data_IF_552041602951
#
_entry.id   IF_552041602951
#
_cell.length_a   1.000
_cell.length_b   1.000
_cell.length_c   1.000
_cell.angle_alpha   90.00
_cell.angle_beta   90.00
_cell.angle_gamma   90.00
#
_symmetry.space_group_name_H-M   'P 1'
#
loop_
_entity.id
_entity.type
_entity.pdbx_description
1 polymer ?
#
# COMPACT_ATOMS: atom_id res chain seq x y z
N UNK A 1 -26.82 23.38 -26.96
CA UNK A 1 -26.40 23.12 -28.44
C UNK A 1 -26.25 24.58 -28.90
N UNK A 2 -24.99 24.91 -29.67
CA UNK A 2 -24.77 25.77 -30.21
C UNK A 2 -25.75 26.45 -30.88
N UNK A 3 -26.53 27.73 -31.28
CA UNK A 3 -27.46 28.40 -32.33
C UNK A 3 -26.39 28.70 -33.61
N UNK A 4 -26.51 27.54 -34.12
CA UNK A 4 -26.29 27.91 -35.38
C UNK A 4 -27.19 28.97 -36.35
N UNK A 5 -26.68 30.35 -36.52
CA UNK A 5 -27.25 31.26 -37.48
C UNK A 5 -26.73 31.91 -38.56
N UNK A 6 -27.84 31.98 -39.44
CA UNK A 6 -26.93 32.73 -40.63
C UNK A 6 -28.04 34.34 -40.95
N UNK A 7 -26.66 34.73 -41.32
CA UNK A 7 -27.30 35.88 -42.42
C UNK A 7 -27.19 35.87 -43.19
N UNK A 8 -27.46 36.73 -44.88
CA UNK A 8 -27.58 37.36 -46.26
C UNK A 8 -27.54 38.68 -46.43
N UNK A 9 -27.03 39.25 -47.19
CA UNK A 9 -26.46 40.92 -47.18
C UNK A 9 -27.84 42.09 -47.62
N UNK A 10 -29.31 41.06 -47.71
CA UNK A 10 -30.59 41.30 -47.38
C UNK A 10 -31.25 41.39 -46.56
N UNK A 11 -30.60 40.51 -44.89
CA UNK A 11 -31.28 40.93 -43.93
C UNK A 11 -30.73 41.23 -43.33
N UNK A 12 -31.24 42.25 -42.37
CA UNK A 12 -30.16 42.74 -41.28
C UNK A 12 -30.63 41.92 -39.62
N UNK A 13 -31.02 41.29 -39.63
CA UNK A 13 -32.08 40.01 -38.56
C UNK A 13 -30.73 39.00 -38.77
N UNK A 14 -30.26 38.36 -37.68
CA UNK A 14 -30.10 37.18 -37.55
C UNK A 14 -31.17 36.08 -37.86
N UNK A 15 -30.84 35.08 -38.82
CA UNK A 15 -31.69 34.00 -38.73
C UNK A 15 -31.23 32.64 -37.79
N UNK A 16 -32.13 32.51 -37.08
CA UNK A 16 -31.91 31.45 -36.16
C UNK A 16 -32.22 29.78 -36.37
N UNK A 17 -31.64 28.74 -36.90
CA UNK A 17 -31.39 27.70 -37.56
C UNK A 17 -32.24 26.57 -36.66
N UNK A 18 -32.43 26.86 -35.53
CA UNK A 18 -33.06 26.36 -34.60
C UNK A 18 -34.76 26.58 -34.66
N UNK A 19 -35.36 27.77 -34.99
CA UNK A 19 -36.73 28.33 -35.49
C UNK A 19 -36.77 28.51 -37.11
N UNK A 20 -36.16 28.58 -37.48
CA UNK A 20 -36.79 28.48 -38.78
C UNK A 20 -37.22 27.43 -39.24
N UNK A 21 -38.14 27.47 -39.63
CA UNK A 21 -39.98 26.62 -40.62
C UNK A 21 -38.64 26.77 -42.15
N UNK A 22 -38.47 25.92 -42.60
CA UNK A 22 -38.10 25.66 -44.54
C UNK A 22 -36.51 26.20 -44.37
N UNK A 23 -35.74 26.36 -43.39
CA UNK A 23 -34.16 26.96 -43.70
C UNK A 23 -33.76 25.27 -44.89
N UNK A 24 -33.24 25.69 -46.10
CA UNK A 24 -32.82 24.87 -46.96
C UNK A 24 -31.35 25.61 -47.77
N UNK A 25 -30.81 24.75 -48.02
CA UNK A 25 -29.18 25.08 -48.70
C UNK A 25 -29.06 24.16 -49.87
N UNK A 26 -29.15 24.97 -51.20
CA UNK A 26 -28.79 24.76 -52.39
C UNK A 26 -27.27 25.30 -52.72
N UNK A 27 -26.58 24.25 -53.35
CA UNK A 27 -25.69 24.44 -54.60
C UNK A 27 -26.04 24.65 -55.87
N UNK A 28 -25.28 25.65 -56.36
CA UNK A 28 -25.57 26.21 -57.60
C UNK A 28 -25.68 25.11 -59.16
N UNK A 29 -24.81 23.98 -58.34
CA UNK A 29 -24.58 22.77 -59.75
C UNK A 29 -25.15 21.22 -59.42
N UNK A 30 -26.38 21.56 -58.25
CA UNK A 30 -27.35 20.28 -57.89
C UNK A 30 -28.87 20.74 -57.80
N UNK A 31 -29.46 20.13 -59.11
CA UNK A 31 -31.24 20.31 -58.84
C UNK A 31 -31.75 19.96 -58.04
N UNK A 32 -31.11 19.20 -57.39
CA UNK A 32 -31.99 18.15 -56.31
C UNK A 32 -31.66 18.81 -54.63
N UNK A 33 -33.30 19.37 -53.92
CA UNK A 33 -32.85 19.47 -52.42
C UNK A 33 -32.21 18.49 -51.56
N UNK A 34 -31.33 18.92 -50.90
CA UNK A 34 -30.99 17.80 -49.40
C UNK A 34 -31.59 18.11 -48.55
N UNK A 35 -32.76 17.08 -48.21
CA UNK A 35 -33.47 16.88 -47.44
C UNK A 35 -32.94 16.56 -46.27
N UNK A 36 -33.99 17.51 -45.13
CA UNK A 36 -33.60 17.34 -43.38
C UNK A 36 -33.57 16.00 -42.92
N UNK A 37 -33.53 14.59 -43.56
CA UNK A 37 -34.31 13.56 -42.99
C UNK A 37 -33.01 12.44 -42.55
N UNK A 38 -31.78 13.04 -42.83
CA UNK A 38 -30.62 12.21 -42.70
C UNK A 38 -29.30 13.17 -41.63
N UNK A 39 -29.08 12.53 -40.55
CA UNK A 39 -28.22 13.76 -40.07
C UNK A 39 -26.77 13.72 -40.42
N UNK A 40 -26.97 14.48 -41.46
CA UNK A 40 -26.02 15.40 -41.93
C UNK A 40 -24.39 15.83 -41.38
N UNK A 41 -23.49 14.76 -41.45
CA UNK A 41 -22.44 14.74 -40.28
C UNK A 41 -21.35 15.83 -41.49
N UNK A 42 -20.59 16.23 -40.65
CA UNK A 42 -19.55 17.10 -41.83
C UNK A 42 -20.03 18.49 -42.19
N UNK A 43 -21.34 19.04 -41.83
CA UNK A 43 -21.18 20.54 -42.93
C UNK A 43 -19.78 21.00 -43.18
N UNK A 44 -19.84 21.86 -44.36
CA UNK A 44 -18.51 22.54 -44.65
C UNK A 44 -19.30 23.56 -45.72
N UNK A 45 -18.46 25.09 -45.71
CA UNK A 45 -18.53 25.87 -46.04
C UNK A 45 -17.24 26.11 -47.18
N UNK A 46 -17.56 27.27 -48.28
CA UNK A 46 -16.43 27.36 -49.21
C UNK A 46 -17.25 28.58 -49.24
N UNK A 47 -16.37 29.86 -49.42
CA UNK A 47 -16.49 31.05 -49.89
C UNK A 47 -15.81 30.94 -51.20
N UNK A 48 -15.52 32.04 -52.00
CA UNK A 48 -14.69 32.44 -53.05
C UNK A 48 -13.60 33.23 -53.38
N UNK A 49 -13.00 33.33 -51.87
CA UNK A 49 -12.00 33.99 -51.91
C UNK A 49 -11.16 32.75 -51.25
N UNK A 50 -11.33 31.60 -50.82
CA UNK A 50 -10.62 30.50 -50.13
C UNK A 50 -10.78 28.86 -50.96
N UNK A 51 -9.45 29.10 -51.47
CA UNK A 51 -9.02 27.56 -52.13
C UNK A 51 -9.25 26.05 -51.44
N UNK A 52 -9.68 26.23 -50.27
CA UNK A 52 -9.96 25.01 -49.83
C UNK A 52 -11.31 25.24 -48.84
N UNK A 53 -11.49 23.90 -48.03
CA UNK A 53 -12.84 23.84 -47.19
C UNK A 53 -12.62 24.06 -46.07
N UNK A 54 -13.54 25.12 -45.09
CA UNK A 54 -13.40 25.06 -43.81
C UNK A 54 -14.15 23.54 -43.56
N UNK A 55 -13.36 23.25 -42.71
CA UNK A 55 -14.00 21.85 -41.98
C UNK A 55 -14.26 22.46 -40.48
N UNK A 56 -15.66 22.06 -40.11
CA UNK A 56 -16.03 22.52 -38.95
C UNK A 56 -15.11 21.40 -37.88
N UNK A 57 -14.28 20.92 -37.93
CA UNK A 57 -14.07 19.90 -36.91
C UNK A 57 -12.68 20.51 -36.50
N UNK A 58 -12.71 21.16 -35.07
CA UNK A 58 -11.47 20.89 -34.37
C UNK A 58 -10.77 19.94 -34.77
N UNK A 59 -9.09 20.05 -34.43
CA UNK A 59 -8.28 18.63 -34.10
C UNK A 59 -8.81 17.73 -33.08
N UNK A 60 -8.73 16.76 -34.13
CA UNK A 60 -9.70 15.56 -33.03
C UNK A 60 -9.18 15.32 -31.51
N UNK A 61 -9.88 15.08 -30.88
CA UNK A 61 -9.32 15.28 -29.46
C UNK A 61 -9.16 13.43 -28.81
N UNK A 62 -7.72 13.49 -29.21
CA UNK A 62 -7.18 11.90 -28.57
C UNK A 62 -6.88 11.85 -27.08
N UNK A 63 -7.65 11.27 -26.28
CA UNK A 63 -7.57 10.31 -24.78
C UNK A 63 -6.56 9.16 -24.51
N UNK A 64 -5.99 8.89 -23.45
CA UNK A 64 -5.25 8.12 -23.19
C UNK A 64 -5.02 7.99 -21.85
N UNK A 65 -5.18 7.30 -21.20
CA UNK A 65 -5.20 6.23 -19.76
C UNK A 65 -3.85 5.34 -19.22
N UNK A 66 -2.73 5.27 -19.09
CA UNK A 66 -1.87 4.49 -18.03
C UNK A 66 -1.42 4.91 -16.62
N UNK A 67 -1.18 3.17 -16.23
CA UNK A 67 -1.03 3.13 -15.07
C UNK A 67 0.51 3.57 -14.73
N UNK A 68 1.14 3.58 -13.67
CA UNK A 68 2.32 3.50 -13.16
C UNK A 68 2.76 2.63 -13.23
N UNK A 69 2.29 1.34 -13.13
CA UNK A 69 2.47 0.11 -12.59
C UNK A 69 1.61 -1.27 -13.41
N UNK A 70 1.94 -2.10 -13.09
CA UNK A 70 1.27 -3.26 -13.78
C UNK A 70 0.46 -4.46 -13.24
N UNK A 71 1.21 -4.00 -11.65
CA UNK A 71 0.83 -4.89 -10.52
C UNK A 71 1.19 -3.82 -9.22
N UNK A 72 -0.20 -4.46 -7.94
CA UNK A 72 -0.12 -3.67 -7.46
C UNK A 72 -0.52 -4.71 -5.77
N UNK A 73 0.05 -4.39 -4.97
CA UNK A 73 -0.05 -5.23 -3.52
C UNK A 73 -1.47 -4.36 -2.58
N UNK A 74 -2.46 -5.47 -2.55
CA UNK A 74 -3.67 -5.16 -1.06
C UNK A 74 -2.58 -4.19 -0.17
N UNK A 75 -3.39 -2.83 0.03
CA UNK A 75 -3.17 -1.89 0.82
C UNK A 75 -2.33 -0.86 0.10
N UNK A 76 -1.77 -0.82 -1.14
CA UNK A 76 -1.24 0.06 -1.53
C UNK A 76 -1.86 0.67 -2.67
N UNK A 77 -1.34 1.64 -3.45
CA UNK A 77 -2.04 2.82 -4.59
C UNK A 77 -1.45 2.29 -5.73
N UNK A 78 -2.33 2.13 -6.60
CA UNK A 78 -2.17 2.93 -7.92
C UNK A 78 -2.19 3.75 -8.99
N UNK A 79 -1.42 4.76 -9.42
CA UNK A 79 -1.48 5.78 -9.79
C UNK A 79 -1.76 5.68 -11.55
N UNK A 80 -3.22 6.59 -12.28
CA UNK A 80 -3.37 6.38 -13.74
C UNK A 80 -3.29 7.79 -14.15
N UNK A 81 -2.20 8.14 -15.12
CA UNK A 81 -2.09 9.23 -15.76
C UNK A 81 -3.13 9.31 -17.28
N UNK A 82 -3.68 10.41 -16.89
CA UNK A 82 -4.35 10.55 -17.93
C UNK A 82 -3.83 11.58 -18.64
N UNK A 83 -3.39 11.35 -19.94
CA UNK A 83 -3.34 12.50 -21.15
C UNK A 83 -4.19 12.92 -22.21
N UNK A 84 -4.03 13.77 -22.42
CA UNK A 84 -5.43 14.42 -24.00
C UNK A 84 -4.27 14.92 -25.08
N UNK A 85 -4.85 15.33 -26.27
CA UNK A 85 -4.04 16.22 -27.28
C UNK A 85 -5.88 17.22 -27.33
N UNK A 86 -6.08 18.25 -27.68
CA UNK A 86 -6.95 19.27 -28.00
C UNK A 86 -7.98 19.28 -27.07
N UNK A 87 -8.04 18.57 -26.25
CA UNK A 87 -9.29 18.88 -24.86
C UNK A 87 -9.06 20.13 -23.66
N UNK A 88 -7.99 20.35 -23.70
CA UNK A 88 -7.34 21.61 -22.75
C UNK A 88 -7.49 21.29 -21.39
N UNK A 89 -9.03 21.96 -20.82
CA UNK A 89 -9.11 21.80 -19.36
C UNK A 89 -10.69 21.47 -19.19
N UNK A 90 -10.66 20.70 -18.39
CA UNK A 90 -12.14 20.26 -17.66
C UNK A 90 -12.31 19.11 -17.16
N UNK A 91 -13.50 17.95 -17.53
CA UNK A 91 -13.87 17.29 -16.39
C UNK A 91 -13.96 15.62 -17.41
N UNK A 92 -13.15 14.85 -17.19
CA UNK A 92 -13.79 13.66 -17.41
C UNK A 92 -14.01 12.76 -16.43
N UNK A 93 -14.48 11.83 -16.41
CA UNK A 93 -15.03 10.58 -15.84
C UNK A 93 -14.72 9.33 -16.34
N UNK A 94 -14.75 8.56 -15.24
CA UNK A 94 -14.13 6.60 -15.38
C UNK A 94 -15.08 6.07 -13.99
N UNK A 95 -15.15 4.48 -15.04
CA UNK A 95 -15.14 3.53 -14.97
C UNK A 95 -14.46 2.58 -14.52
N UNK A 96 -14.51 1.51 -13.53
CA UNK A 96 -13.29 0.12 -13.16
C UNK A 96 -14.29 -1.00 -14.37
N UNK A 97 -13.53 -1.22 -15.01
CA UNK A 97 -14.18 -2.15 -15.73
C UNK A 97 -13.25 -3.47 -15.61
N UNK A 98 -12.16 -3.40 -14.61
CA UNK A 98 -11.72 -4.50 -14.27
C UNK A 98 -12.44 -5.57 -12.72
N UNK A 99 -11.96 -6.46 -12.16
CA UNK A 99 -12.72 -7.57 -12.13
C UNK A 99 -12.63 -6.96 -10.05
N UNK A 100 -11.87 -5.71 -9.60
CA UNK A 100 -12.20 -5.52 -8.31
C UNK A 100 -13.48 -5.05 -8.63
N UNK A 101 -13.87 -4.54 -6.95
CA UNK A 101 -15.70 -4.23 -6.89
C UNK A 101 -15.40 -2.94 -5.66
N UNK A 102 -16.30 -2.18 -5.58
CA UNK A 102 -16.19 -1.05 -4.98
C UNK A 102 -15.69 -1.20 -3.51
N UNK A 103 -15.94 -2.53 -2.74
CA UNK A 103 -15.19 -2.51 -1.65
C UNK A 103 -13.84 -2.94 -1.47
N UNK A 104 -13.44 -3.43 -2.71
CA UNK A 104 -12.17 -3.70 -3.14
C UNK A 104 -10.85 -2.15 -2.49
N UNK A 105 -11.60 -1.45 -2.61
CA UNK A 105 -10.92 0.23 -2.44
C UNK A 105 -11.13 0.81 -1.02
N UNK A 106 -10.37 1.89 -0.63
CA UNK A 106 -10.61 2.30 0.47
C UNK A 106 -11.63 3.22 0.69
N UNK A 107 -11.48 4.15 -0.39
CA UNK A 107 -13.14 4.93 -0.50
C UNK A 107 -13.96 4.24 -1.48
N UNK A 108 -14.08 2.91 -1.05
CA UNK A 108 -15.61 1.81 -1.80
C UNK A 108 -15.87 2.79 -2.92
N UNK A 109 -15.53 3.26 -4.05
CA UNK A 109 -15.44 3.54 -5.21
C UNK A 109 -15.45 2.89 -6.56
N UNK A 110 -16.04 2.64 -7.29
CA UNK A 110 -15.69 2.03 -8.83
C UNK A 110 -15.86 2.79 -9.74
N UNK A 111 -16.17 3.74 -9.32
CA UNK A 111 -16.39 5.01 -10.74
C UNK A 111 -15.95 6.25 -10.42
N UNK A 112 -16.00 7.47 -11.25
CA UNK A 112 -16.36 8.59 -10.57
C UNK A 112 -15.55 9.92 -11.09
N UNK A 113 -14.97 10.77 -11.15
CA UNK A 113 -14.36 11.72 -12.39
C UNK A 113 -13.08 11.96 -11.67
N UNK A 114 -11.97 13.31 -13.03
CA UNK A 114 -11.17 13.21 -12.90
C UNK A 114 -11.07 14.66 -13.31
N UNK A 115 -10.53 15.66 -13.18
CA UNK A 115 -10.16 16.88 -13.42
C UNK A 115 -8.84 16.87 -14.70
N UNK A 116 -8.96 17.07 -15.54
CA UNK A 116 -8.28 17.94 -16.84
C UNK A 116 -7.40 19.49 -16.76
N UNK A 117 -6.33 19.56 -16.78
CA UNK A 117 -5.80 21.43 -16.56
C UNK A 117 -4.64 20.73 -17.73
N UNK A 118 -4.63 21.70 -18.80
CA UNK A 118 -3.50 21.58 -19.89
C UNK A 118 -3.43 20.33 -20.06
N UNK A 119 -4.44 19.64 -20.74
CA UNK A 119 -4.17 18.13 -20.94
C UNK A 119 -3.94 16.72 -20.58
N UNK A 120 -3.38 16.87 -19.22
CA UNK A 120 -3.37 16.26 -18.51
C UNK A 120 -4.02 16.26 -17.20
N UNK A 121 -3.97 15.11 -16.44
CA UNK A 121 -4.77 14.77 -15.35
C UNK A 121 -4.29 13.54 -14.18
N UNK A 122 -4.97 12.79 -12.96
CA UNK A 122 -4.56 11.90 -12.44
C UNK A 122 -5.98 11.00 -11.73
N UNK A 123 -5.60 9.95 -11.94
CA UNK A 123 -6.73 9.17 -10.84
C UNK A 123 -5.48 8.21 -9.97
N UNK A 124 -6.22 8.07 -8.75
CA UNK A 124 -5.19 7.48 -7.98
C UNK A 124 -6.40 6.52 -7.21
N UNK A 125 -5.99 4.75 -7.37
CA UNK A 125 -6.80 3.93 -6.71
C UNK A 125 -5.92 3.33 -5.73
N UNK A 126 -6.61 3.49 -4.27
CA UNK A 126 -5.93 2.36 -3.27
C UNK A 126 -6.91 1.65 -2.79
N UNK A 127 -5.97 0.16 -2.96
CA UNK A 127 -6.92 -1.07 -2.44
C UNK A 127 -7.29 -1.23 -0.76
N UNK A 128 -7.88 -1.55 -0.83
CA UNK A 128 -8.18 -2.02 1.03
C UNK A 128 -6.72 -3.89 1.39
N UNK A 129 -6.59 -3.52 2.37
CA UNK A 129 -5.66 -4.35 2.71
C UNK A 129 -5.79 -6.14 3.02
N UNK A 130 -6.88 -6.71 2.87
CA UNK A 130 -7.41 -7.67 2.19
C UNK A 130 -8.13 -8.17 1.45
N UNK A 131 -7.66 -7.76 -0.08
CA UNK A 131 -8.13 -7.48 -1.02
C UNK A 131 -7.30 -9.01 -1.87
N UNK A 132 -8.51 -9.52 -2.61
CA UNK A 132 -7.82 -11.54 -2.91
C UNK A 132 -6.63 -10.93 -3.81
N UNK A 133 -5.71 -11.36 -4.11
CA UNK A 133 -4.67 -11.62 -5.41
C UNK A 133 -5.65 -12.46 -6.74
N UNK A 134 -4.95 -11.87 -7.73
CA UNK A 134 -5.86 -12.22 -8.80
C UNK A 134 -6.97 -11.28 -9.52
N UNK A 135 -6.86 -10.15 -8.76
CA UNK A 135 -8.18 -9.72 -8.96
C UNK A 135 -7.60 -8.43 -10.18
N UNK A 136 -8.47 -7.63 -10.79
CA UNK A 136 -7.78 -6.33 -12.08
C UNK A 136 -8.38 -5.24 -11.67
N UNK A 137 -7.28 -3.94 -11.92
CA UNK A 137 -8.20 -2.43 -11.80
C UNK A 137 -7.62 -2.35 -13.55
N UNK A 138 -8.86 -1.88 -13.72
CA UNK A 138 -9.01 -1.37 -15.66
C UNK A 138 -9.66 -0.24 -15.82
N UNK A 139 -9.69 1.22 -15.63
CA UNK A 139 -10.05 2.14 -15.69
C UNK A 139 -10.49 2.56 -17.32
N UNK A 140 -11.53 2.86 -17.45
CA UNK A 140 -12.40 3.31 -19.04
C UNK A 140 -12.22 4.88 -18.87
N UNK A 141 -11.95 5.61 -19.40
CA UNK A 141 -12.25 6.71 -19.58
C UNK A 141 -13.18 7.15 -20.60
N UNK A 142 -14.01 8.09 -19.51
CA UNK A 142 -15.40 9.00 -20.34
C UNK A 142 -15.78 9.94 -20.55
N UNK A 143 -16.07 10.73 -21.10
CA UNK A 143 -16.74 11.98 -21.59
C UNK A 143 -18.31 12.18 -20.69
N UNK A 144 -18.79 13.43 -20.61
CA UNK A 144 -19.86 13.77 -20.14
C UNK A 144 -20.60 13.40 -19.05
N UNK A 145 -20.24 11.64 -18.91
CA UNK A 145 -20.93 11.38 -17.45
C UNK A 145 -19.99 10.04 -17.13
N UNK A 146 -20.51 9.40 -16.05
CA UNK A 146 -19.98 7.77 -15.99
C UNK A 146 -20.73 6.25 -16.65
N UNK A 147 -21.71 7.14 -17.21
CA UNK A 147 -22.39 6.26 -18.64
C UNK A 147 -22.47 6.73 -19.82
N UNK A 148 -21.32 7.89 -19.67
CA UNK A 148 -20.95 8.16 -21.24
C UNK A 148 -20.05 7.66 -21.97
N UNK A 149 -19.96 7.90 -23.01
CA UNK A 149 -18.82 6.74 -24.21
C UNK A 149 -17.74 6.62 -23.36
N UNK A 150 -16.98 5.95 -23.43
CA UNK A 150 -15.95 5.09 -23.36
C UNK A 150 -14.44 6.05 -24.60
N UNK A 151 -13.65 6.41 -24.14
CA UNK A 151 -12.70 7.02 -25.01
C UNK A 151 -11.19 6.46 -24.91
N UNK A 152 -10.71 5.84 -23.76
CA UNK A 152 -10.03 5.52 -23.59
C UNK A 152 -9.90 3.98 -22.50
N UNK A 153 -9.52 2.86 -23.00
CA UNK A 153 -9.30 2.00 -21.74
C UNK A 153 -7.68 2.28 -21.48
N UNK A 154 -7.42 2.05 -19.97
CA UNK A 154 -5.88 1.57 -19.30
C UNK A 154 -5.78 0.60 -19.50
N UNK A 155 -3.98 -0.16 -19.46
CA UNK A 155 -3.72 -1.72 -19.78
C UNK A 155 -4.29 -2.28 -17.72
N UNK A 156 -4.31 -3.13 -17.87
CA UNK A 156 -4.43 -3.97 -16.48
C UNK A 156 -3.73 -3.49 -15.71
N UNK A 157 -4.14 -3.30 -14.47
CA UNK A 157 -3.25 -3.47 -13.01
C UNK A 157 -3.65 -4.80 -12.56
N UNK A 158 -2.73 -5.90 -12.06
CA UNK A 158 -3.07 -7.38 -11.27
C UNK A 158 -3.09 -6.90 -9.82
N UNK A 159 -4.13 -7.38 -8.69
CA UNK A 159 -3.78 -7.36 -7.93
C UNK A 159 -2.58 -8.47 -7.63
N UNK A 160 -1.69 -7.94 -7.12
CA UNK A 160 -0.47 -9.30 -6.74
C UNK A 160 -1.54 -9.85 -5.80
N UNK A 161 -1.05 -11.49 -5.93
CA UNK A 161 -1.02 -12.33 -4.66
C UNK A 161 -0.06 -12.26 -3.92
N UNK A 162 -0.80 -11.77 -2.62
CA UNK A 162 0.10 -11.56 -1.72
C UNK A 162 -0.27 -12.84 -0.33
N UNK A 163 0.43 -13.85 -0.13
CA UNK A 163 0.02 -15.08 0.43
C UNK A 163 -0.23 -14.61 1.79
N UNK A 164 -0.76 -14.75 2.78
CA UNK A 164 -1.27 -14.83 3.75
C UNK A 164 -0.01 -14.70 4.99
N UNK A 165 1.05 -13.26 5.33
CA UNK A 165 1.54 -13.75 6.26
C UNK A 165 2.17 -15.29 6.45
N UNK A 166 3.08 -15.71 5.71
CA UNK A 166 3.34 -17.12 6.22
C UNK A 166 3.96 -17.35 7.92
N UNK A 167 3.50 -18.57 8.61
CA UNK A 167 3.33 -18.32 10.03
C UNK A 167 5.23 -18.86 9.80
N UNK A 168 5.63 -17.46 11.13
CA UNK A 168 7.05 -17.60 11.27
C UNK A 168 7.91 -19.03 11.28
N UNK A 169 8.60 -19.20 10.19
CA UNK A 169 8.76 -21.17 10.14
C UNK A 169 10.74 -21.13 10.54
N UNK A 170 11.23 -19.87 9.70
CA UNK A 170 12.27 -19.20 10.29
C UNK A 170 12.86 -17.80 9.76
N UNK A 171 14.03 -17.58 10.79
CA UNK A 171 14.27 -16.18 10.18
C UNK A 171 15.94 -16.63 9.99
N UNK A 172 16.01 -16.27 8.48
CA UNK A 172 17.52 -16.51 7.56
C UNK A 172 18.09 -15.29 7.33
N UNK A 173 19.14 -14.84 7.64
CA UNK A 173 20.11 -13.41 7.22
C UNK A 173 20.82 -14.20 6.36
N UNK A 174 20.17 -14.98 5.06
CA UNK A 174 21.09 -15.50 3.70
C UNK A 174 21.34 -14.59 2.82
N UNK A 175 20.11 -13.56 2.93
CA UNK A 175 20.04 -12.77 1.84
C UNK A 175 20.42 -11.34 1.99
N UNK A 176 19.94 -10.86 3.37
CA UNK A 176 20.59 -9.96 3.62
C UNK A 176 21.03 -10.08 5.42
N UNK A 177 21.86 -9.30 5.96
CA UNK A 177 21.89 -9.28 7.65
C UNK A 177 20.45 -8.83 8.57
N UNK A 178 19.61 -8.83 7.87
CA UNK A 178 18.38 -8.41 8.49
C UNK A 178 16.99 -9.28 8.02
N UNK A 179 16.30 -9.68 8.38
CA UNK A 179 15.05 -10.45 8.22
C UNK A 179 14.15 -10.55 9.47
N UNK A 180 12.62 -10.52 9.07
CA UNK A 180 11.61 -10.00 10.00
C UNK A 180 10.29 -11.07 8.69
N UNK A 181 9.34 -11.48 9.99
CA UNK A 181 7.77 -11.70 10.02
C UNK A 181 7.14 -10.82 10.17
N UNK A 182 6.01 -10.31 9.90
CA UNK A 182 4.91 -10.43 10.44
C UNK A 182 3.77 -11.30 10.77
N UNK A 183 3.01 -11.18 11.00
CA UNK A 183 1.85 -12.37 12.12
C UNK A 183 0.72 -11.69 11.43
N UNK A 184 -0.52 -12.38 11.02
CA UNK A 184 -1.83 -11.98 10.94
C UNK A 184 -2.17 -11.22 12.17
N UNK A 185 -2.68 -9.74 11.94
CA UNK A 185 -3.40 -8.91 12.80
C UNK A 185 -4.42 -9.84 13.71
N UNK A 186 -4.59 -9.16 15.02
CA UNK A 186 -5.93 -9.76 15.67
C UNK A 186 -6.30 -8.62 16.30
N UNK A 187 -8.06 -8.81 16.45
CA UNK A 187 -8.76 -7.20 16.54
C UNK A 187 -8.52 -7.35 18.10
N UNK A 188 -8.52 -6.14 18.72
CA UNK A 188 -9.31 -6.46 20.24
C UNK A 188 -10.62 -6.57 20.13
N UNK A 189 -10.72 -6.85 21.45
CA UNK A 189 -12.65 -6.97 21.87
C UNK A 189 -12.40 -5.45 22.69
N UNK A 190 -12.17 -5.15 23.53
CA UNK A 190 -12.27 -3.51 24.58
C UNK A 190 -10.40 -3.45 24.96
N UNK A 191 -10.46 -2.25 25.66
CA UNK A 191 -9.61 -1.84 25.78
C UNK A 191 -8.68 -2.45 27.52
N UNK A 192 -9.83 -3.07 27.92
CA UNK A 192 -8.78 -4.05 29.30
C UNK A 192 -8.24 -5.07 28.50
N UNK A 193 -8.63 -5.80 27.23
CA UNK A 193 -8.11 -7.10 26.82
C UNK A 193 -6.10 -7.04 26.74
N UNK A 194 -5.56 -7.91 26.70
CA UNK A 194 -3.68 -7.69 26.40
C UNK A 194 -3.57 -8.83 25.38
N UNK A 195 -2.29 -8.36 24.83
CA UNK A 195 -1.58 -9.07 24.01
C UNK A 195 -0.98 -10.64 24.77
N UNK A 196 -0.95 -11.50 24.14
CA UNK A 196 -0.62 -12.37 24.52
C UNK A 196 0.40 -13.45 22.96
N UNK A 197 1.59 -13.30 23.24
CA UNK A 197 2.52 -13.49 22.04
C UNK A 197 3.22 -14.41 22.59
N UNK A 198 3.21 -15.85 21.71
CA UNK A 198 4.33 -17.15 22.10
C UNK A 198 4.50 -17.39 21.02
N UNK A 199 5.76 -17.93 21.05
CA UNK A 199 6.51 -19.19 20.61
C UNK A 199 7.80 -19.59 20.89
N UNK A 200 8.70 -20.59 19.97
CA UNK A 200 9.43 -21.42 20.48
C UNK A 200 10.64 -20.91 19.39
N UNK A 201 11.82 -20.89 19.58
CA UNK A 201 13.16 -20.15 18.97
C UNK A 201 14.03 -21.34 19.37
N UNK A 202 14.77 -21.72 17.85
CA UNK A 202 15.47 -22.69 17.69
C UNK A 202 16.57 -21.53 17.51
N UNK A 203 17.87 -21.25 18.70
CA UNK A 203 18.79 -20.59 18.00
C UNK A 203 20.23 -21.20 17.35
N UNK A 204 20.12 -22.28 18.17
CA UNK A 204 21.63 -23.08 17.61
C UNK A 204 22.45 -22.83 16.52
N UNK A 205 22.03 -22.47 15.51
CA UNK A 205 22.52 -22.32 14.03
C UNK A 205 22.61 -20.03 13.92
N UNK A 206 21.98 -19.46 14.91
CA UNK A 206 21.48 -18.25 14.88
C UNK A 206 23.10 -17.40 15.62
N UNK A 207 22.89 -16.81 16.53
CA UNK A 207 24.11 -16.73 17.62
C UNK A 207 25.52 -17.22 16.79
N UNK A 208 25.91 -18.38 16.86
CA UNK A 208 26.87 -19.13 16.58
C UNK A 208 27.23 -18.62 14.98
N UNK A 209 26.68 -18.31 14.52
CA UNK A 209 26.84 -17.86 13.06
C UNK A 209 26.92 -16.37 12.64
N UNK A 210 27.11 -15.88 13.65
CA UNK A 210 26.90 -14.01 13.69
C UNK A 210 25.85 -13.16 13.50
N UNK A 211 24.75 -13.83 13.94
CA UNK A 211 23.17 -13.03 14.03
C UNK A 211 23.75 -12.76 15.42
N UNK A 212 22.70 -11.30 16.23
CA UNK A 212 23.52 -10.76 16.58
C UNK A 212 21.96 -10.68 17.99
N UNK A 213 20.85 -10.09 17.24
CA UNK A 213 19.86 -9.64 17.64
C UNK A 213 18.52 -10.73 17.19
N UNK A 214 17.82 -11.07 18.32
CA UNK A 214 16.55 -11.49 18.11
C UNK A 214 15.24 -10.71 18.66
N UNK A 215 14.54 -10.20 17.70
CA UNK A 215 13.37 -9.01 18.32
C UNK A 215 12.33 -9.69 18.02
N UNK A 216 11.23 -8.94 18.93
CA UNK A 216 9.81 -9.44 19.47
C UNK A 216 9.37 -8.21 19.15
N UNK A 217 8.30 -8.17 18.37
CA UNK A 217 7.37 -6.17 18.35
C UNK A 217 6.52 -6.68 18.73
N UNK A 218 5.46 -5.64 19.01
CA UNK A 218 3.81 -5.65 19.43
C UNK A 218 3.98 -4.35 18.86
N UNK A 219 2.56 -4.49 18.43
CA UNK A 219 1.57 -3.14 18.03
C UNK A 219 2.66 -1.84 17.10
N UNK A 220 3.40 -2.68 16.10
CA UNK A 220 4.09 -1.98 15.22
C UNK A 220 3.18 -2.01 14.12
N UNK A 221 3.56 -0.20 13.40
CA UNK A 221 3.33 -0.16 12.28
C UNK A 221 4.62 0.07 11.11
N UNK A 222 4.11 -0.69 9.65
CA UNK A 222 5.00 -0.87 9.04
C UNK A 222 5.23 0.68 8.39
N UNK A 223 6.20 1.18 8.29
CA UNK A 223 5.87 2.12 7.28
C UNK A 223 7.59 3.46 7.70
N UNK A 224 7.54 4.17 6.86
CA UNK A 224 8.75 5.45 7.01
C UNK A 224 8.49 6.06 8.00
N UNK A 225 9.12 5.73 8.92
CA UNK A 225 9.79 6.42 9.97
C UNK A 225 9.79 7.93 10.02
N UNK A 226 9.90 8.77 10.93
CA UNK A 226 10.46 10.33 11.01
C UNK A 226 11.71 10.74 10.21
N UNK A 227 12.74 9.49 11.45
CA UNK A 227 14.03 9.74 10.49
C UNK A 227 14.65 8.86 9.68
N UNK A 228 13.62 7.67 9.43
CA UNK A 228 13.94 7.16 7.71
C UNK A 228 15.40 6.70 7.59
N UNK A 229 16.24 6.05 8.57
CA UNK A 229 17.42 5.72 8.44
C UNK A 229 17.71 4.35 7.16
N UNK A 230 16.86 3.88 6.96
CA UNK A 230 16.73 3.24 5.49
C UNK A 230 16.33 3.64 3.94
N UNK A 231 15.99 5.12 4.12
CA UNK A 231 15.50 6.03 2.80
C UNK A 231 14.71 5.39 2.03
N UNK A 232 13.76 4.36 2.32
CA UNK A 232 12.80 4.27 2.35
C UNK A 232 12.11 2.38 2.90
N UNK A 233 11.79 1.64 2.27
CA UNK A 233 11.21 0.43 2.81
C UNK A 233 11.97 -0.42 2.43
N UNK A 234 12.14 -0.94 3.70
CA UNK A 234 12.76 -2.45 3.78
C UNK A 234 11.38 -3.45 3.71
N UNK A 235 11.39 -4.03 2.29
CA UNK A 235 10.42 -5.36 2.46
C UNK A 235 10.79 -6.19 2.83
N UNK A 236 10.22 -7.22 3.67
CA UNK A 236 10.27 -8.73 3.55
C UNK A 236 8.35 -9.44 3.13
N UNK A 237 8.63 -10.45 2.51
CA UNK A 237 7.44 -11.06 2.50
C UNK A 237 6.45 -10.43 2.18
N UNK A 238 6.75 -9.46 1.78
CA UNK A 238 4.96 -8.37 0.69
C UNK A 238 5.18 -7.44 2.18
N UNK A 239 5.64 -7.49 3.28
CA UNK A 239 5.88 -6.27 4.30
C UNK A 239 7.10 -5.39 4.50
N UNK A 240 7.20 -4.30 4.94
CA UNK A 240 7.72 -3.05 4.85
C UNK A 240 8.31 -3.85 6.77
N UNK A 241 9.65 -3.62 7.07
CA UNK A 241 9.92 -3.52 8.18
C UNK A 241 9.38 -2.50 9.18
N UNK A 242 9.37 -2.51 10.55
CA UNK A 242 8.43 -1.44 11.10
C UNK A 242 9.19 -0.57 11.63
N UNK A 243 8.58 0.81 11.46
CA UNK A 243 9.24 1.87 11.83
C UNK A 243 9.35 2.17 13.29
N UNK A 244 7.05 2.02 13.67
CA UNK A 244 7.18 2.63 14.45
C UNK A 244 6.51 0.68 15.09
N UNK A 245 7.28 0.58 16.84
CA UNK A 245 7.06 -0.54 17.47
C UNK A 245 7.07 -0.40 18.72
N UNK A 246 7.11 -1.35 19.79
CA UNK A 246 8.02 -1.61 21.08
C UNK A 246 7.63 -3.11 21.58
N UNK A 247 9.00 -3.54 21.97
CA UNK A 247 9.12 -4.64 22.82
C UNK A 247 10.44 -4.91 22.83
N UNK A 248 11.13 -6.35 22.86
CA UNK A 248 12.02 -6.52 23.50
C UNK A 248 13.34 -7.34 22.11
N UNK A 249 14.62 -7.44 23.13
CA UNK A 249 15.32 -8.16 22.22
C UNK A 249 16.06 -9.27 23.44
N UNK A 250 16.60 -10.53 22.34
CA UNK A 250 17.44 -11.18 23.10
C UNK A 250 18.61 -11.24 22.35
N UNK A 251 19.37 -11.01 22.91
CA UNK A 251 21.22 -10.91 22.74
C UNK A 251 22.04 -12.36 22.60
N UNK A 252 22.89 -12.36 21.48
CA UNK A 252 23.26 -13.59 21.57
C UNK A 252 23.84 -14.03 23.01
N UNK A 253 24.20 -12.94 23.35
CA UNK A 253 25.36 -13.39 25.54
C UNK A 253 24.38 -13.57 26.23
N UNK A 254 22.97 -13.80 25.83
CA UNK A 254 21.95 -13.65 27.08
C UNK A 254 21.18 -12.58 27.70
N UNK A 255 21.68 -11.21 27.46
CA UNK A 255 21.09 -10.35 27.48
C UNK A 255 19.35 -9.98 26.90
N UNK A 256 18.73 -9.37 28.00
CA UNK A 256 17.46 -9.41 27.49
C UNK A 256 17.26 -7.78 27.55
N UNK A 257 16.62 -7.37 26.32
CA UNK A 257 17.15 -5.53 26.45
C UNK A 257 15.15 -5.30 25.80
N UNK A 258 14.74 -4.40 26.71
CA UNK A 258 13.32 -3.19 25.79
C UNK A 258 13.73 -2.46 25.47
N UNK A 259 12.35 -2.39 24.35
CA UNK A 259 12.72 -1.09 23.51
C UNK A 259 11.85 -0.82 22.53
N UNK A 260 12.01 0.63 22.59
CA UNK A 260 10.22 1.14 22.20
C UNK A 260 11.03 2.20 20.77
N UNK A 261 10.79 1.27 19.80
CA UNK A 261 11.01 2.03 18.23
C UNK A 261 9.53 3.12 18.22
N UNK A 262 10.28 4.29 17.39
CA UNK A 262 9.65 5.35 17.30
C UNK A 262 10.25 6.06 15.45
N UNK A 263 11.08 4.76 15.29
CA UNK A 263 11.59 5.62 13.85
C UNK A 263 12.40 6.18 13.77
N UNK A 264 13.69 6.85 14.77
CA UNK A 264 15.00 7.50 14.97
C UNK A 264 15.70 6.48 15.60
N UNK A 265 16.95 6.35 15.06
CA UNK A 265 18.42 5.91 15.15
C UNK A 265 18.53 5.58 17.27
N UNK A 266 18.25 6.33 18.11
CA UNK A 266 17.84 6.46 19.55
C UNK A 266 16.79 5.85 19.76
N UNK A 267 16.02 4.54 19.58
CA UNK A 267 14.81 4.03 20.31
C UNK A 267 15.29 4.23 21.53
N UNK A 268 13.93 4.50 22.79
CA UNK A 268 14.17 4.41 24.12
C UNK A 268 14.54 2.69 24.71
N UNK A 269 15.17 2.56 25.05
CA UNK A 269 15.88 1.44 25.19
C UNK A 269 16.18 1.07 27.31
N UNK A 270 15.71 0.45 27.38
CA UNK A 270 15.70 -0.29 28.58
C UNK A 270 16.68 -1.59 28.52
N UNK A 271 17.77 -0.86 28.61
CA UNK A 271 18.93 -2.14 28.66
C UNK A 271 19.12 -2.97 29.29
N UNK A 272 19.59 -4.26 29.34
CA UNK A 272 20.20 -5.22 30.60
C UNK A 272 18.85 -5.47 31.26
N UNK A 273 17.85 -5.99 31.01
CA UNK A 273 16.55 -6.36 31.88
C UNK A 273 16.95 -7.14 33.14
N UNK A 274 16.70 -6.77 34.07
CA UNK A 274 16.99 -7.46 35.28
C UNK A 274 16.25 -8.77 35.30
N UNK A 275 17.10 -9.78 35.19
CA UNK A 275 16.02 -11.23 35.40
C UNK A 275 16.09 -11.54 36.98
N UNK A 276 14.56 -11.41 37.17
CA UNK A 276 13.32 -11.90 38.68
C UNK A 276 13.23 -13.62 38.33
N UNK A 277 13.70 -14.44 37.15
CA UNK A 277 13.03 -15.53 37.26
C UNK A 277 14.45 -16.51 38.36
N UNK A 278 14.11 -17.38 38.92
CA UNK A 278 15.53 -18.25 39.46
C UNK A 278 16.37 -18.86 38.32
N UNK A 279 16.00 -19.26 37.38
CA UNK A 279 16.78 -20.08 36.26
C UNK A 279 18.17 -18.35 35.45
N UNK A 280 18.71 -18.76 34.88
CA UNK A 280 19.90 -18.14 34.45
C UNK A 280 19.15 -18.70 32.75
N UNK A 281 19.08 -17.39 31.74
CA UNK A 281 19.05 -17.23 30.46
C UNK A 281 20.35 -17.18 29.64
N UNK A 282 20.71 -18.53 29.23
CA UNK A 282 21.73 -17.95 28.06
C UNK A 282 21.19 -18.70 26.80
N UNK A 283 21.14 -18.31 25.73
CA UNK A 283 20.87 -19.29 24.72
C UNK A 283 22.19 -20.09 24.06
N UNK A 284 23.51 -19.80 24.42
CA UNK A 284 24.53 -20.44 24.12
C UNK A 284 24.36 -22.14 24.63
N UNK A 285 23.99 -22.46 25.87
CA UNK A 285 23.90 -23.27 26.81
C UNK A 285 22.36 -23.84 26.46
N UNK A 286 21.74 -22.38 26.34
CA UNK A 286 19.72 -23.06 26.07
C UNK A 286 19.29 -22.02 24.86
N UNK A 287 19.72 -23.07 23.14
CA UNK A 287 19.49 -22.80 22.09
C UNK A 287 18.17 -22.75 22.00
N UNK A 288 17.64 -23.26 22.32
CA UNK A 288 16.48 -23.91 21.92
C UNK A 288 15.34 -23.35 23.45
N UNK A 289 14.62 -22.85 22.75
CA UNK A 289 13.39 -21.78 24.15
C UNK A 289 12.23 -21.37 23.61
N UNK A 290 11.11 -21.31 24.55
CA UNK A 290 9.86 -20.82 24.27
C UNK A 290 10.44 -19.18 24.40
N UNK A 291 9.07 -18.10 23.98
CA UNK A 291 8.99 -16.96 24.33
C UNK A 291 7.69 -16.84 24.35
N UNK A 292 7.00 -15.74 25.50
CA UNK A 292 6.02 -15.09 25.92
C UNK A 292 5.97 -14.08 26.46
N UNK A 293 5.09 -13.55 25.77
CA UNK A 293 5.03 -11.70 25.76
C UNK A 293 3.71 -11.38 26.12
N UNK A 294 3.42 -11.27 27.44
CA UNK A 294 1.91 -10.38 28.23
C UNK A 294 1.99 -8.58 27.70
N UNK A 295 1.29 -8.14 27.39
CA UNK A 295 1.03 -6.50 26.85
C UNK A 295 -0.43 -6.13 27.00
N UNK A 296 -0.67 -5.49 28.13
CA UNK A 296 -1.85 -4.57 27.99
C UNK A 296 -2.08 -3.31 27.82
N UNK A 297 -3.46 -2.53 27.87
CA UNK A 297 -3.26 -1.17 27.11
C UNK A 297 -3.58 -0.34 28.71
N UNK A 298 -4.23 0.77 29.11
CA UNK A 298 -4.51 1.77 30.28
C UNK A 298 -5.46 0.77 31.39
N UNK A 299 -6.27 -0.45 31.24
CA UNK A 299 -7.18 -1.07 31.80
C UNK A 299 -6.70 -2.51 31.91
N UNK A 300 -7.02 -2.92 32.73
CA UNK A 300 -7.25 -4.41 32.79
C UNK A 300 -5.80 -5.04 33.72
N UNK A 301 -5.92 -6.35 33.60
CA UNK A 301 -5.03 -6.96 34.25
C UNK A 301 -3.33 -6.73 33.98
N UNK A 302 -3.39 -6.01 32.68
CA UNK A 302 -2.11 -6.04 32.41
C UNK A 302 -1.77 -4.23 31.72
N UNK A 303 -2.50 -3.40 33.17
CA UNK A 303 -2.69 -1.91 32.69
C UNK A 303 -1.36 -1.53 32.60
N UNK A 304 -0.89 -0.62 31.64
CA UNK A 304 0.37 0.23 31.22
C UNK A 304 1.77 -1.27 31.39
N UNK A 305 1.78 -2.43 31.51
CA UNK A 305 2.64 -3.33 31.80
C UNK A 305 2.42 -4.28 30.68
N UNK A 306 3.86 -4.28 30.35
CA UNK A 306 4.78 -5.56 29.50
C UNK A 306 5.48 -6.90 30.11
N UNK A 307 4.85 -7.95 30.58
CA UNK A 307 5.51 -9.12 31.03
C UNK A 307 6.52 -9.75 29.84
N UNK A 308 7.72 -10.22 30.25
CA UNK A 308 8.56 -11.00 29.37
C UNK A 308 8.92 -12.10 29.65
N UNK A 309 8.82 -13.41 29.26
CA UNK A 309 8.96 -14.89 29.72
C UNK A 309 9.92 -15.25 28.84
N UNK A 310 10.92 -16.01 29.52
CA UNK A 310 11.69 -16.77 28.43
C UNK A 310 11.84 -18.42 29.23
N UNK A 311 11.51 -19.98 28.20
CA UNK A 311 11.42 -20.70 29.18
C UNK A 311 12.01 -21.92 28.27
N UNK A 312 12.67 -22.70 29.21
CA UNK A 312 13.49 -23.82 28.30
C UNK A 312 12.62 -24.32 27.36
N UNK A 313 13.19 -24.78 26.34
CA UNK A 313 12.50 -25.84 25.61
C UNK A 313 11.34 -25.25 24.87
N UNK A 314 10.82 -26.27 23.74
CA UNK A 314 9.66 -25.93 23.33
C UNK A 314 8.22 -25.32 23.87
N UNK A 315 8.48 -25.43 25.25
CA UNK A 315 6.78 -24.90 25.84
C UNK A 315 6.94 -24.21 26.76
N UNK A 316 6.11 -22.94 26.59
CA UNK A 316 5.63 -21.73 28.21
C UNK A 316 5.74 -22.66 29.61
N UNK A 317 5.47 -23.70 29.88
CA UNK A 317 5.44 -24.21 30.67
C UNK A 317 6.86 -25.05 31.34
N UNK A 318 7.39 -24.89 30.52
CA UNK A 318 9.36 -25.76 30.70
C UNK A 318 9.56 -24.50 31.97
N UNK A 319 11.01 -24.57 32.20
CA UNK A 319 11.02 -24.21 33.46
C UNK A 319 11.85 -22.66 32.96
N UNK A 320 11.43 -21.77 33.85
CA UNK A 320 11.58 -20.10 33.29
C UNK A 320 12.75 -19.73 33.93
N UNK A 321 13.59 -19.20 32.82
CA UNK A 321 15.14 -19.28 32.33
C UNK A 321 15.09 -17.25 32.70
N UNK A 322 14.01 -16.96 31.96
CA UNK A 322 14.27 -15.32 32.38
C UNK A 322 12.75 -15.13 32.66
N UNK A 323 12.52 -13.95 33.40
CA UNK A 323 11.52 -13.04 33.63
C UNK A 323 11.57 -11.53 33.65
N UNK A 324 11.17 -11.03 33.25
CA UNK A 324 11.33 -9.55 33.22
C UNK A 324 9.95 -8.30 33.11
N UNK A 325 10.02 -7.41 34.01
CA UNK A 325 8.88 -6.46 33.99
C UNK A 325 8.86 -5.05 33.53
N UNK A 326 8.42 -4.31 32.64
CA UNK A 326 8.74 -3.51 32.12
C UNK A 326 7.28 -2.57 31.52
N UNK A 327 7.62 -1.07 32.01
CA UNK A 327 6.38 0.13 32.22
C UNK A 327 5.61 -0.04 30.68
N UNK A 328 4.62 -0.40 30.70
CA UNK A 328 4.08 0.12 28.89
C UNK A 328 2.27 0.06 28.38
N UNK A 329 2.64 0.97 28.25
CA UNK A 329 0.65 1.56 27.78
C UNK A 329 0.86 2.38 26.69
N UNK A 330 -0.13 2.58 26.06
CA UNK A 330 -0.66 3.47 24.77
C UNK A 330 -2.24 3.14 24.99
N UNK A 331 -3.15 4.30 23.86
CA UNK A 331 -4.20 4.47 23.67
C UNK A 331 -4.81 3.81 22.47
N UNK A 332 -5.35 2.68 23.00
CA UNK A 332 -5.93 1.49 21.76
C UNK A 332 -6.79 1.81 20.40
N UNK A 333 -6.09 1.42 19.75
CA UNK A 333 -7.45 1.82 18.15
C UNK A 333 -7.27 0.19 17.11
N UNK A 334 -7.87 -0.14 17.68
CA UNK A 334 -8.25 -1.71 16.83
C UNK A 334 -6.94 -3.04 16.64
N UNK A 335 -6.66 -3.15 15.45
CA UNK A 335 -6.18 -4.10 15.58
C UNK A 335 -4.75 -4.69 16.07
N UNK A 336 -4.50 -5.55 16.13
CA UNK A 336 -2.98 -5.56 17.15
C UNK A 336 -2.32 -6.20 15.94
N UNK A 337 -0.63 -6.37 15.86
CA UNK A 337 0.05 -6.71 15.15
C UNK A 337 1.33 -7.27 15.99
N UNK A 338 1.91 -8.59 15.58
CA UNK A 338 3.29 -8.67 16.09
C UNK A 338 4.09 -8.84 14.94
N UNK A 339 5.49 -9.25 15.34
CA UNK A 339 6.52 -9.37 14.24
C UNK A 339 7.48 -9.83 15.19
N UNK A 340 8.65 -10.81 14.62
CA UNK A 340 10.06 -11.26 14.70
C UNK A 340 10.62 -10.95 14.09
N UNK A 341 11.88 -10.60 14.46
CA UNK A 341 12.82 -9.87 13.37
C UNK A 341 13.97 -10.46 13.44
N UNK A 342 15.64 -10.69 12.93
CA UNK A 342 16.42 -11.22 12.92
C UNK A 342 17.55 -10.16 12.43
N UNK A 343 18.54 -9.77 13.18
CA UNK A 343 19.87 -8.36 12.56
C UNK A 343 20.67 -9.47 12.89
N UNK A 344 22.13 -9.11 12.02
CA UNK A 344 23.01 -9.41 12.59
C UNK A 344 24.03 -8.07 13.03
N UNK A 345 25.08 -8.11 13.71
CA UNK A 345 25.83 -7.24 14.01
C UNK A 345 26.57 -6.11 12.89
N UNK A 346 27.02 -6.88 11.51
CA UNK A 346 26.95 -5.99 10.52
C UNK A 346 26.36 -5.60 9.74
N UNK A 347 25.06 -5.38 10.25
CA UNK A 347 23.85 -4.94 9.25
C UNK A 347 24.42 -3.08 9.27
N UNK A 348 24.23 -2.98 7.72
CA UNK A 348 24.29 -1.54 6.95
C UNK A 348 22.81 -0.99 6.34
N UNK A 349 22.54 -0.16 7.45
CA UNK A 349 21.46 0.88 7.08
C UNK A 349 21.50 1.26 5.67
N UNK A 350 20.30 1.46 4.84
CA UNK A 350 20.58 2.09 3.39
C UNK A 350 20.59 3.65 3.46
N UNK A 351 20.79 4.05 4.62
CA UNK A 351 21.03 5.72 4.16
C UNK A 351 22.62 5.80 4.59
N UNK A 352 23.14 4.32 5.28
CA UNK A 352 24.79 4.47 4.93
C UNK A 352 25.56 3.92 3.78
N UNK A 353 24.08 3.71 2.34
CA UNK A 353 24.89 3.21 1.32
C UNK A 353 24.22 3.91 0.16
N UNK A 354 23.85 5.15 0.15
CA UNK A 354 23.72 6.18 -0.60
C UNK A 354 22.03 5.84 -0.81
N UNK A 355 21.07 5.73 -0.01
CA UNK A 355 19.48 5.29 0.32
C UNK A 355 18.98 3.43 -0.67
N UNK A 356 20.32 2.94 -1.03
CA UNK A 356 20.24 1.53 -1.70
C UNK A 356 20.87 0.45 -0.67
N UNK A 357 19.15 -0.42 -0.52
CA UNK A 357 19.62 -1.56 0.67
C UNK A 357 20.42 -2.55 0.13
N UNK A 358 21.69 -3.18 0.98
CA UNK A 358 22.59 -4.11 0.48
C UNK A 358 21.72 -5.33 0.82
N UNK A 359 21.45 -5.92 -0.18
CA UNK A 359 20.65 -7.45 -0.53
C UNK A 359 22.46 -8.72 -0.70
N UNK A 360 22.91 -8.19 0.64
CA UNK A 360 24.18 -9.37 0.19
C UNK A 360 24.30 -9.63 1.86
N UNK A 361 24.52 -10.90 2.26
CA UNK A 361 24.87 -11.31 3.81
C UNK A 361 26.43 -10.86 3.82
N UNK A 362 26.45 -9.92 5.28
CA UNK A 362 28.15 -9.57 5.04
C UNK A 362 28.46 -10.44 6.40
N UNK A 363 27.77 -10.48 7.35
CA UNK A 363 28.38 -11.07 8.69
C UNK A 363 27.64 -12.64 9.47
N UNK A 364 26.40 -12.64 8.72
CA UNK A 364 25.87 -13.88 9.21
C UNK A 364 24.78 -14.68 7.90
N UNK A 365 25.96 -14.47 6.82
CA UNK A 365 25.12 -15.42 6.08
C UNK A 365 24.71 -16.56 6.16
N UNK A 366 25.04 -17.21 7.30
CA UNK A 366 24.37 -18.70 7.77
C UNK A 366 23.67 -18.98 8.98
N UNK A 367 23.30 -17.17 9.58
CA UNK A 367 22.35 -16.84 10.48
C UNK A 367 21.11 -17.39 10.62
N UNK A 368 20.88 -18.69 11.06
CA UNK A 368 19.06 -19.45 10.57
C UNK A 368 18.86 -19.19 12.09
N UNK A 369 17.65 -19.00 12.64
CA UNK A 369 16.69 -19.19 13.76
C UNK A 369 15.12 -20.12 13.25
N UNK A 370 15.14 -20.89 13.54
CA UNK A 370 14.09 -22.16 13.06
C UNK A 370 13.07 -21.30 14.28
N UNK A 371 11.37 -21.26 13.56
CA UNK A 371 10.54 -20.54 14.84
C UNK A 371 9.88 -21.47 14.48
N UNK A 372 9.14 -21.74 16.01
CA UNK A 372 7.37 -22.71 15.78
C UNK A 372 6.74 -21.96 16.85
N UNK A 373 5.30 -22.63 16.99
CA UNK A 373 4.32 -22.95 17.88
C UNK A 373 3.93 -21.01 17.95
N UNK A 374 4.55 -20.53 17.15
CA UNK A 374 4.13 -18.95 17.12
C UNK A 374 2.56 -18.73 17.12
N UNK A 375 2.26 -17.90 17.99
CA UNK A 375 0.98 -17.41 18.28
C UNK A 375 0.69 -15.98 18.40
N UNK A 376 -0.06 -15.17 17.96
CA UNK A 376 -0.61 -13.97 18.78
C UNK A 376 -1.86 -14.31 19.11
N UNK A 377 -2.42 -13.60 20.26
CA UNK A 377 -3.50 -14.20 20.74
C UNK A 377 -4.01 -12.88 21.83
N UNK A 378 -5.22 -12.69 21.38
CA UNK A 378 -6.31 -11.54 22.58
C UNK A 378 -7.11 -12.48 23.76
N UNK A 379 -6.04 -11.96 24.83
CA UNK A 379 -6.82 -12.64 25.97
C UNK A 379 -7.32 -11.28 27.01
N UNK A 380 -8.70 -11.69 27.90
CA UNK A 380 -8.99 -10.98 28.91
C UNK A 380 -8.67 -10.51 30.33
#
# INVERSE_FOLDING_TARGET
MANFRIRNASNTGWIDGATASGLRVRNQANSGWVDKSGNLTGLSVRNQANSGWITFGGAGVSYSITPNATGVNPGASVTFTVSTVGFGSGTLYWTNAGTTAAGDFTDSANSGSVAVTGNSGSITRTLAAGVAGGKTITLQLRTGSTSGPVVATASAVTVNTVAPPETPVQLSLYYNDLDAYYLPGITSPNNGAYNDLRCTVDSSEFFSKGGDHLVFALDLTGGQGSNNPHCGPIVRRGQNMWGLARGFIIHGNGRVSAEYWNGTWSPGLAENLPNTANGTFNPASTPVFSVRVRAGYRDGPYANRMLIGIYAGTSIYGAMLFEAQVPWGWDWTGQHHAAIGGIAMGFVAPVLTGCVEQLVPRSAPNAVAPISNFQLLIQQ
#
